data_IF_506272952745
#
_entry.id   IF_506272952745
#
_cell.length_a   1.000
_cell.length_b   1.000
_cell.length_c   1.000
_cell.angle_alpha   90.00
_cell.angle_beta   90.00
_cell.angle_gamma   90.00
#
_symmetry.space_group_name_H-M   'P 1'
#
loop_
_entity.id
_entity.type
_entity.pdbx_description
1 polymer ?
#
# COMPACT_ATOMS: atom_id res chain seq x y z
N UNK A 1 -23.79 -8.15 -7.88
CA UNK A 1 -24.64 -7.18 -9.27
C UNK A 1 -22.84 -7.38 -10.11
N UNK A 2 -23.16 -7.86 -10.95
CA UNK A 2 -21.66 -7.91 -12.38
C UNK A 2 -21.88 -6.31 -12.45
N UNK A 3 -20.46 -6.24 -12.35
CA UNK A 3 -20.00 -4.36 -12.44
C UNK A 3 -19.77 -3.88 -13.93
N UNK A 4 -20.14 -5.04 -14.79
CA UNK A 4 -20.14 -4.86 -15.99
C UNK A 4 -21.42 -4.42 -16.96
N UNK A 5 -22.22 -4.22 -16.09
CA UNK A 5 -23.52 -3.72 -16.32
C UNK A 5 -23.51 -2.71 -16.32
N UNK A 6 -23.04 -1.63 -15.16
CA UNK A 6 -23.20 -0.37 -14.80
C UNK A 6 -22.59 0.61 -15.69
N UNK A 7 -20.43 0.30 -15.87
CA UNK A 7 -20.22 1.34 -16.36
C UNK A 7 -19.77 -0.08 -17.78
N UNK A 8 -19.88 0.88 -19.12
CA UNK A 8 -19.56 0.53 -20.37
C UNK A 8 -18.26 0.83 -20.94
N UNK A 9 -17.00 0.21 -21.54
CA UNK A 9 -15.99 0.30 -22.05
C UNK A 9 -15.98 1.41 -22.42
N UNK A 10 -16.83 2.55 -23.29
CA UNK A 10 -16.78 3.46 -23.54
C UNK A 10 -16.76 5.05 -22.83
N UNK A 11 -17.39 4.58 -21.66
CA UNK A 11 -17.91 5.68 -20.86
C UNK A 11 -16.46 6.63 -20.05
N UNK A 12 -15.57 5.37 -19.54
CA UNK A 12 -14.01 5.81 -19.00
C UNK A 12 -12.87 6.02 -20.09
N UNK A 13 -13.31 5.79 -21.70
CA UNK A 13 -12.12 5.93 -22.39
C UNK A 13 -12.53 7.51 -23.24
N UNK A 14 -13.51 7.98 -22.56
CA UNK A 14 -13.72 9.33 -23.01
C UNK A 14 -12.80 10.75 -22.31
N UNK A 15 -12.88 9.76 -20.89
CA UNK A 15 -12.20 10.79 -19.74
C UNK A 15 -10.34 11.14 -20.07
N UNK A 16 -9.85 9.75 -20.46
CA UNK A 16 -8.24 10.14 -20.92
C UNK A 16 -8.03 10.37 -22.82
N UNK A 17 -9.02 10.67 -23.18
CA UNK A 17 -8.95 11.34 -24.46
C UNK A 17 -8.18 12.59 -24.80
N UNK A 18 -7.26 12.44 -25.15
CA UNK A 18 -6.89 13.44 -25.75
C UNK A 18 -7.48 14.74 -26.37
N UNK A 19 -7.30 16.00 -26.14
CA UNK A 19 -7.76 17.25 -27.03
C UNK A 19 -9.67 17.51 -26.36
N UNK A 20 -10.23 16.37 -25.43
CA UNK A 20 -10.81 17.14 -24.34
C UNK A 20 -10.46 17.94 -23.62
N UNK A 21 -11.57 19.31 -23.48
CA UNK A 21 -11.66 20.58 -22.63
C UNK A 21 -11.99 19.82 -20.99
N UNK A 22 -11.59 20.50 -20.16
CA UNK A 22 -11.86 19.66 -18.76
C UNK A 22 -13.44 19.48 -18.38
N UNK A 23 -14.35 20.36 -19.14
CA UNK A 23 -15.59 20.85 -18.75
C UNK A 23 -16.21 19.24 -19.17
N UNK A 24 -15.80 19.12 -20.93
CA UNK A 24 -16.35 18.07 -21.29
C UNK A 24 -15.87 16.13 -20.65
N UNK A 25 -14.63 16.88 -20.26
CA UNK A 25 -14.41 15.18 -19.44
C UNK A 25 -15.10 15.42 -17.94
N UNK A 26 -15.53 16.54 -17.09
CA UNK A 26 -16.07 16.40 -15.84
C UNK A 26 -17.39 15.60 -16.59
N UNK A 27 -18.15 16.35 -17.22
CA UNK A 27 -19.83 15.79 -17.70
C UNK A 27 -19.72 14.38 -18.11
N UNK A 28 -18.40 13.67 -18.90
CA UNK A 28 -18.65 12.21 -19.14
C UNK A 28 -17.91 11.02 -17.55
N UNK A 29 -17.84 12.09 -16.57
CA UNK A 29 -17.36 11.04 -15.56
C UNK A 29 -18.34 10.50 -15.31
N UNK A 30 -18.49 9.14 -15.24
CA UNK A 30 -19.67 7.82 -14.87
C UNK A 30 -19.50 7.86 -13.02
N UNK A 31 -18.92 8.18 -12.51
CA UNK A 31 -17.95 7.78 -11.40
C UNK A 31 -18.89 8.81 -10.07
N UNK A 32 -19.01 8.37 -9.00
CA UNK A 32 -19.71 9.59 -8.24
C UNK A 32 -18.50 9.64 -7.18
N UNK A 33 -18.78 11.04 -7.56
CA UNK A 33 -17.52 12.15 -6.32
C UNK A 33 -18.11 12.29 -4.91
N UNK A 34 -17.24 11.83 -4.35
CA UNK A 34 -17.87 12.36 -2.69
C UNK A 34 -16.48 12.93 -2.02
N UNK A 35 -17.18 13.59 -0.89
CA UNK A 35 -15.90 14.51 -0.19
C UNK A 35 -14.89 13.14 0.67
N UNK A 36 -13.53 13.42 0.98
CA UNK A 36 -12.56 12.50 1.86
C UNK A 36 -13.56 12.42 2.86
N UNK A 37 -13.11 10.90 3.53
CA UNK A 37 -13.87 10.79 5.04
C UNK A 37 -12.74 11.41 5.86
N UNK A 38 -12.01 12.00 5.40
CA UNK A 38 -11.38 12.78 6.56
C UNK A 38 -11.41 14.12 6.65
N UNK A 39 -11.57 14.19 8.55
CA UNK A 39 -11.97 15.58 8.93
C UNK A 39 -11.35 16.90 8.20
N UNK A 40 -10.01 16.52 8.68
CA UNK A 40 -9.36 17.37 7.86
C UNK A 40 -9.43 18.11 6.24
N UNK A 41 -10.19 17.17 5.55
CA UNK A 41 -10.00 16.98 4.07
C UNK A 41 -11.41 17.19 3.60
N UNK A 42 -12.13 17.47 4.54
CA UNK A 42 -13.88 16.86 3.84
C UNK A 42 -14.25 18.39 3.62
N UNK A 43 -14.62 18.34 2.52
CA UNK A 43 -15.13 19.54 1.73
C UNK A 43 -14.36 20.73 1.56
N UNK A 44 -13.33 20.10 1.68
CA UNK A 44 -12.05 21.69 1.70
C UNK A 44 -12.26 21.96 -0.43
N UNK A 45 -12.00 22.88 -0.73
CA UNK A 45 -11.81 23.19 -2.39
C UNK A 45 -10.35 23.22 -2.35
N UNK A 46 -9.13 23.07 -1.90
CA UNK A 46 -7.72 22.38 -2.05
C UNK A 46 -7.83 21.03 -2.70
N UNK A 47 -8.44 20.12 -1.77
CA UNK A 47 -8.67 18.35 -2.47
C UNK A 47 -9.37 18.68 -3.57
N UNK A 48 -9.27 17.53 -4.76
CA UNK A 48 -10.00 17.13 -4.97
C UNK A 48 -11.37 16.16 -4.82
N UNK A 49 -12.20 15.98 -4.79
CA UNK A 49 -13.35 14.72 -4.53
C UNK A 49 -12.63 13.48 -4.98
N UNK A 50 -13.33 12.44 -3.91
CA UNK A 50 -13.00 11.20 -4.43
C UNK A 50 -13.82 10.15 -4.80
N UNK A 51 -13.02 9.36 -6.12
CA UNK A 51 -14.14 8.43 -6.61
C UNK A 51 -14.61 7.52 -6.00
N UNK A 52 -15.74 7.37 -5.29
CA UNK A 52 -16.61 6.30 -4.22
C UNK A 52 -16.47 4.96 -4.36
N UNK A 53 -16.08 4.67 -5.90
CA UNK A 53 -16.32 3.39 -6.47
C UNK A 53 -14.71 3.18 -6.27
N UNK A 54 -13.70 3.60 -6.10
CA UNK A 54 -12.64 3.49 -6.04
C UNK A 54 -11.82 2.27 -5.03
N UNK A 55 -11.47 1.54 -5.39
CA UNK A 55 -10.73 0.38 -4.60
C UNK A 55 -9.91 0.61 -3.38
N UNK A 56 -9.14 1.79 -3.99
CA UNK A 56 -7.89 2.52 -3.28
C UNK A 56 -7.81 3.89 -4.08
N UNK A 57 -7.84 4.74 -2.49
CA UNK A 57 -6.99 6.24 -2.71
C UNK A 57 -6.61 6.69 -2.10
N UNK A 58 -5.08 7.38 -2.65
CA UNK A 58 -4.35 7.85 -2.59
C UNK A 58 -3.78 9.56 -2.01
N UNK A 59 -4.24 10.17 -0.86
CA UNK A 59 -4.35 11.77 -0.50
C UNK A 59 -2.88 12.26 -0.86
N UNK A 60 -2.62 12.74 -1.55
CA UNK A 60 -1.41 13.79 -1.51
C UNK A 60 -1.33 14.60 -1.64
N UNK A 61 -0.19 15.52 -1.30
CA UNK A 61 -0.03 16.72 -1.16
C UNK A 61 1.42 16.97 -2.21
N UNK A 62 1.48 18.02 -3.16
CA UNK A 62 2.52 18.16 -4.32
C UNK A 62 3.28 18.70 -2.92
N UNK A 63 4.96 18.05 -2.97
CA UNK A 63 6.01 18.81 -2.62
C UNK A 63 6.42 19.37 -3.12
N UNK A 64 6.15 21.19 -2.49
CA UNK A 64 6.57 22.27 -3.87
C UNK A 64 8.48 22.56 -3.08
N UNK A 65 8.45 21.91 -2.36
CA UNK A 65 10.18 22.07 -1.85
C UNK A 65 11.67 21.69 -2.70
N UNK A 66 10.55 20.91 -3.29
CA UNK A 66 11.90 19.89 -4.46
C UNK A 66 11.33 20.46 -5.64
N UNK A 67 12.33 20.55 -6.53
CA UNK A 67 12.61 21.36 -7.78
C UNK A 67 11.75 20.16 -8.96
N UNK A 68 10.67 20.76 -9.77
CA UNK A 68 10.25 19.98 -10.73
C UNK A 68 11.22 19.66 -11.89
N UNK A 69 11.63 18.66 -12.12
CA UNK A 69 12.69 18.50 -13.08
C UNK A 69 11.80 17.91 -14.44
N UNK A 70 10.96 19.48 -15.15
CA UNK A 70 10.79 19.33 -16.60
C UNK A 70 12.09 18.97 -17.29
N UNK A 71 12.07 17.87 -17.63
CA UNK A 71 13.06 16.98 -18.96
C UNK A 71 13.12 18.00 -20.28
N UNK A 72 14.13 17.78 -20.80
CA UNK A 72 13.98 18.59 -21.90
C UNK A 72 13.06 18.16 -23.54
N UNK A 73 12.15 18.93 -23.51
CA UNK A 73 11.22 19.04 -24.56
C UNK A 73 11.92 19.04 -25.81
N UNK A 74 12.14 17.54 -26.40
CA UNK A 74 12.75 17.44 -27.74
C UNK A 74 11.51 18.06 -28.68
N UNK A 75 11.67 18.64 -30.06
CA UNK A 75 9.94 18.48 -30.87
C UNK A 75 9.88 17.40 -30.86
N UNK A 76 10.55 15.84 -31.07
CA UNK A 76 9.67 14.78 -31.01
C UNK A 76 9.35 13.97 -29.63
N UNK A 77 9.57 14.53 -28.71
CA UNK A 77 8.66 14.18 -27.30
C UNK A 77 8.19 15.42 -26.64
N UNK A 78 7.15 15.75 -26.09
CA UNK A 78 6.81 16.38 -24.94
C UNK A 78 7.29 15.83 -23.51
N UNK A 79 8.43 16.68 -23.37
CA UNK A 79 9.41 16.60 -22.41
C UNK A 79 8.72 15.66 -21.25
N UNK A 80 9.46 14.86 -20.93
CA UNK A 80 8.61 14.49 -19.37
C UNK A 80 8.85 15.11 -18.19
N UNK A 81 8.20 15.61 -17.62
CA UNK A 81 7.85 16.14 -16.22
C UNK A 81 8.21 15.58 -15.34
N UNK A 82 8.85 15.43 -13.79
CA UNK A 82 8.45 14.84 -12.57
C UNK A 82 8.57 15.64 -11.51
N UNK A 83 7.94 15.72 -10.42
CA UNK A 83 7.38 16.13 -9.08
C UNK A 83 6.85 15.45 -8.23
N UNK A 84 6.94 15.92 -7.20
CA UNK A 84 7.00 15.11 -6.09
C UNK A 84 5.62 14.95 -5.51
N UNK A 85 5.42 13.43 -5.05
CA UNK A 85 3.88 13.84 -3.96
C UNK A 85 4.18 12.96 -2.85
N UNK A 86 3.98 13.85 -2.06
CA UNK A 86 4.31 12.96 -0.20
C UNK A 86 2.78 12.29 -0.33
N UNK A 87 2.69 11.51 0.05
CA UNK A 87 1.63 10.68 0.29
C UNK A 87 1.06 11.17 1.52
N UNK A 88 0.48 12.01 2.31
CA UNK A 88 -0.55 11.76 3.31
C UNK A 88 -1.48 10.48 3.33
N UNK A 89 -2.59 10.28 3.32
CA UNK A 89 -3.01 8.92 3.30
C UNK A 89 -3.39 8.34 2.26
N UNK A 90 -4.01 6.69 2.71
CA UNK A 90 -4.28 6.13 1.77
C UNK A 90 -5.22 5.04 2.02
N UNK A 91 -6.66 5.63 1.52
CA UNK A 91 -7.87 5.22 1.77
C UNK A 91 -8.11 3.89 0.99
N UNK A 92 -8.82 2.97 1.81
CA UNK A 92 -9.15 1.51 1.25
C UNK A 92 -10.71 0.86 1.82
N UNK A 93 -11.51 0.81 0.60
CA UNK A 93 -12.59 0.63 0.95
C UNK A 93 -12.39 -0.87 2.21
N UNK A 94 -13.20 -0.99 3.32
CA UNK A 94 -13.49 -1.74 4.43
C UNK A 94 -13.19 -3.27 4.11
N UNK A 95 -14.09 -3.32 3.09
CA UNK A 95 -14.47 -5.09 2.71
C UNK A 95 -13.11 -5.86 2.43
N UNK A 96 -11.84 -4.33 2.11
CA UNK A 96 -10.43 -5.93 1.50
C UNK A 96 -9.41 -5.53 2.52
N UNK A 97 -9.83 -4.63 3.85
CA UNK A 97 -8.80 -4.48 4.90
C UNK A 97 -8.52 -5.96 5.56
N UNK A 98 -9.09 -7.09 5.75
CA UNK A 98 -8.61 -8.10 5.90
C UNK A 98 -7.93 -9.14 5.37
N UNK A 99 -8.93 -8.94 4.06
CA UNK A 99 -7.78 -9.60 3.07
C UNK A 99 -6.72 -9.13 2.91
N UNK A 100 -6.26 -7.89 2.69
CA UNK A 100 -5.46 -7.38 2.90
C UNK A 100 -3.78 -7.84 4.09
N UNK A 101 -4.53 -8.15 4.60
CA UNK A 101 -3.72 -8.23 6.10
C UNK A 101 -3.45 -9.86 5.78
N UNK A 102 -4.18 -10.66 5.43
CA UNK A 102 -4.38 -12.37 5.60
C UNK A 102 -3.44 -12.40 3.91
N UNK A 103 -3.26 -11.77 3.67
CA UNK A 103 -2.88 -12.10 1.98
C UNK A 103 -3.86 -12.67 1.44
N UNK A 104 -5.24 -12.66 1.38
CA UNK A 104 -6.56 -13.75 0.76
C UNK A 104 -7.36 -11.85 0.00
N UNK A 105 -8.19 -12.44 -0.76
CA UNK A 105 -9.00 -11.78 -1.11
C UNK A 105 -9.23 -10.23 -1.61
N UNK A 106 -8.43 -10.13 -2.88
CA UNK A 106 -8.24 -9.19 -3.56
C UNK A 106 -8.86 -8.36 -4.73
N UNK A 107 -8.95 -6.69 -4.45
CA UNK A 107 -10.02 -6.06 -5.53
C UNK A 107 -9.44 -7.19 -7.00
N UNK A 108 -10.55 -7.35 -7.84
CA UNK A 108 -10.44 -7.87 -9.38
C UNK A 108 -9.81 -6.78 -10.19
N UNK A 109 -8.58 -6.01 -10.38
CA UNK A 109 -8.16 -4.69 -10.73
C UNK A 109 -7.70 -5.35 -12.38
N UNK A 110 -7.56 -4.78 -13.11
CA UNK A 110 -6.64 -5.14 -14.03
C UNK A 110 -5.63 -4.76 -14.11
N UNK A 111 -4.63 -5.48 -14.38
CA UNK A 111 -3.35 -5.62 -14.85
C UNK A 111 -2.86 -4.46 -15.81
N UNK A 112 -3.03 -4.43 -16.55
CA UNK A 112 -2.96 -3.26 -17.76
C UNK A 112 -4.06 -2.90 -18.86
N UNK A 113 -3.61 -1.49 -18.67
CA UNK A 113 -4.94 -0.77 -19.31
C UNK A 113 -4.44 0.60 -19.81
N UNK A 114 -5.08 0.86 -20.96
CA UNK A 114 -4.27 2.22 -21.47
C UNK A 114 -4.98 2.33 -23.59
N UNK A 115 -4.62 3.59 -23.81
CA UNK A 115 -4.84 3.82 -25.24
C UNK A 115 -3.30 3.47 -25.55
N UNK A 116 -3.18 2.09 -27.07
CA UNK A 116 -2.13 1.79 -27.52
C UNK A 116 -2.61 1.69 -29.24
N UNK A 117 -1.65 1.26 -29.72
CA UNK A 117 -1.97 1.42 -31.22
C UNK A 117 -3.48 1.81 -31.89
N UNK A 118 -3.30 2.84 -33.12
CA UNK A 118 -4.19 3.09 -34.10
C UNK A 118 -5.17 3.55 -33.17
N UNK A 119 -5.51 3.85 -32.11
CA UNK A 119 -6.93 4.54 -31.45
C UNK A 119 -7.46 3.90 -30.61
N UNK A 120 -7.09 2.38 -29.94
CA UNK A 120 -7.79 1.87 -29.38
C UNK A 120 -7.35 1.67 -27.68
N UNK A 121 -8.41 1.33 -26.84
CA UNK A 121 -8.24 1.45 -25.59
C UNK A 121 -8.02 0.06 -24.53
N UNK A 122 -7.05 -0.65 -25.11
CA UNK A 122 -6.59 -2.16 -24.45
C UNK A 122 -6.92 -2.11 -22.74
N UNK A 123 -7.80 -3.32 -22.43
CA UNK A 123 -7.50 -4.31 -20.87
C UNK A 123 -7.35 -5.43 -20.88
N UNK A 124 -6.81 -6.06 -19.77
CA UNK A 124 -6.02 -6.80 -19.51
C UNK A 124 -6.92 -7.27 -18.09
N UNK A 125 -7.70 -8.41 -17.90
CA UNK A 125 -8.03 -8.82 -16.61
C UNK A 125 -7.13 -9.29 -16.06
N UNK A 126 -7.48 -8.99 -14.50
CA UNK A 126 -6.78 -10.39 -13.53
C UNK A 126 -7.20 -11.37 -13.53
N UNK A 127 -5.94 -12.17 -13.24
CA UNK A 127 -6.05 -13.74 -13.77
C UNK A 127 -6.26 -13.93 -11.63
N UNK A 128 -6.87 -14.95 -11.63
CA UNK A 128 -6.58 -15.82 -10.01
C UNK A 128 -5.06 -14.90 -9.28
N UNK A 129 -4.68 -14.48 -8.55
CA UNK A 129 -3.65 -14.63 -7.42
C UNK A 129 -3.05 -15.77 -7.37
N UNK A 130 -1.99 -15.87 -7.64
CA UNK A 130 -1.44 -17.14 -7.07
C UNK A 130 0.10 -16.51 -5.92
N UNK A 131 0.47 -17.67 -5.29
CA UNK A 131 1.85 -17.55 -4.22
C UNK A 131 2.78 -18.19 -4.92
N UNK A 132 3.93 -17.62 -5.48
CA UNK A 132 5.27 -18.78 -5.06
C UNK A 132 5.99 -18.32 -4.00
N UNK A 133 6.29 -19.06 -3.15
CA UNK A 133 7.56 -19.61 -2.03
C UNK A 133 8.58 -18.46 -2.44
N UNK A 134 8.80 -17.87 -1.24
CA UNK A 134 10.08 -16.72 -1.53
C UNK A 134 11.26 -17.53 -1.34
N UNK A 135 12.66 -17.23 -2.37
CA UNK A 135 13.40 -17.87 -2.04
C UNK A 135 14.11 -18.46 -0.87
N UNK A 136 14.73 -19.36 -0.63
CA UNK A 136 15.66 -19.60 0.73
C UNK A 136 16.97 -19.02 0.19
N UNK A 137 17.91 -18.25 0.60
CA UNK A 137 18.61 -17.55 0.54
C UNK A 137 19.72 -17.88 1.63
N UNK A 138 20.70 -18.89 1.85
CA UNK A 138 21.43 -18.94 3.21
C UNK A 138 21.92 -17.58 3.67
N UNK A 139 22.03 -17.57 4.82
CA UNK A 139 22.88 -16.35 5.72
C UNK A 139 21.94 -15.02 5.48
N UNK A 140 20.40 -15.15 4.79
CA UNK A 140 19.45 -14.37 5.13
C UNK A 140 18.46 -14.27 6.13
N UNK A 141 18.46 -15.32 7.10
CA UNK A 141 17.91 -16.12 8.40
C UNK A 141 17.99 -14.26 9.28
N UNK A 142 18.65 -13.41 9.72
CA UNK A 142 18.69 -12.96 10.32
C UNK A 142 17.93 -11.41 9.72
N UNK A 143 18.06 -11.47 8.70
CA UNK A 143 17.28 -10.23 7.98
C UNK A 143 15.74 -10.20 7.90
N UNK A 144 15.42 -11.68 7.65
CA UNK A 144 14.32 -12.21 7.80
C UNK A 144 13.55 -11.73 8.91
N UNK A 145 14.25 -12.68 10.08
CA UNK A 145 14.13 -11.99 11.69
C UNK A 145 13.70 -10.48 11.89
N UNK A 146 14.54 -9.58 11.33
CA UNK A 146 14.92 -8.29 11.40
C UNK A 146 13.58 -7.48 10.94
N UNK A 147 13.07 -8.10 9.68
CA UNK A 147 12.14 -7.34 8.89
C UNK A 147 10.88 -7.56 9.60
N UNK A 148 10.45 -8.95 9.89
CA UNK A 148 9.67 -9.70 10.36
C UNK A 148 9.28 -8.58 11.54
N UNK A 149 9.96 -8.74 13.22
CA UNK A 149 9.98 -8.26 14.63
C UNK A 149 9.72 -6.77 14.20
N UNK A 150 10.52 -6.53 13.43
CA UNK A 150 10.34 -4.64 13.86
C UNK A 150 8.53 -4.13 12.41
N UNK A 151 8.22 -5.22 11.87
CA UNK A 151 6.84 -4.97 11.05
C UNK A 151 6.16 -5.31 11.86
N UNK A 152 5.66 -5.73 13.40
CA UNK A 152 4.53 -6.03 13.43
C UNK A 152 3.91 -5.41 14.53
N UNK A 153 5.09 -4.29 14.52
CA UNK A 153 4.33 -3.00 16.17
C UNK A 153 4.64 -1.44 15.24
N UNK A 154 4.14 -0.76 15.59
CA UNK A 154 4.76 0.25 15.11
C UNK A 154 5.71 1.43 16.28
N UNK A 155 5.54 0.51 17.41
CA UNK A 155 5.99 1.63 18.22
C UNK A 155 7.53 0.27 18.69
N UNK A 156 7.40 -0.81 19.22
CA UNK A 156 8.45 -1.74 19.72
C UNK A 156 9.28 -2.03 18.64
N UNK A 157 10.55 -2.12 18.79
CA UNK A 157 11.52 -2.21 18.52
C UNK A 157 12.68 -3.02 19.07
N UNK A 158 13.00 -3.83 17.98
CA UNK A 158 13.85 -5.19 18.08
C UNK A 158 15.17 -4.96 18.20
N UNK A 159 16.00 -5.14 18.67
CA UNK A 159 17.48 -4.64 18.71
C UNK A 159 18.29 -6.03 17.67
N UNK A 160 19.32 -5.82 16.62
CA UNK A 160 19.44 -6.94 15.86
C UNK A 160 20.21 -8.10 16.78
N UNK A 161 20.94 -7.95 18.38
CA UNK A 161 20.88 -9.05 18.66
C UNK A 161 20.44 -9.56 19.19
N UNK A 162 19.15 -9.21 19.37
CA UNK A 162 17.93 -9.58 20.06
C UNK A 162 17.45 -10.52 18.71
N UNK A 163 17.15 -9.68 17.45
CA UNK A 163 17.01 -10.77 16.53
C UNK A 163 17.92 -11.69 16.17
N UNK A 164 19.27 -11.72 16.47
CA UNK A 164 20.05 -12.90 16.58
C UNK A 164 19.50 -14.20 17.38
N UNK A 165 18.91 -14.05 18.15
CA UNK A 165 18.54 -14.71 19.25
C UNK A 165 17.31 -15.61 18.52
N UNK A 166 16.62 -15.23 17.80
CA UNK A 166 15.10 -15.35 17.18
C UNK A 166 15.43 -15.87 16.17
N UNK A 167 16.97 -16.28 15.18
CA UNK A 167 17.02 -16.80 13.98
C UNK A 167 16.63 -18.47 14.06
N UNK A 168 17.26 -18.84 15.75
CA UNK A 168 16.64 -20.50 15.82
C UNK A 168 15.29 -21.13 15.87
N UNK A 169 14.60 -20.17 16.17
CA UNK A 169 12.89 -20.01 16.30
C UNK A 169 12.43 -20.79 14.46
N UNK A 170 11.73 -21.70 14.67
CA UNK A 170 11.13 -22.14 13.48
C UNK A 170 10.35 -21.36 13.09
N UNK A 171 10.34 -21.06 11.53
CA UNK A 171 9.69 -20.37 10.61
C UNK A 171 8.29 -19.87 11.30
N UNK A 172 8.09 -21.24 10.84
CA UNK A 172 5.82 -21.41 11.35
C UNK A 172 5.80 -20.68 12.41
N UNK A 173 6.57 -20.55 13.74
CA UNK A 173 6.46 -20.18 14.90
C UNK A 173 6.55 -19.08 15.20
N UNK A 174 7.45 -18.30 14.45
CA UNK A 174 8.43 -17.08 14.78
C UNK A 174 6.87 -15.73 14.74
N UNK A 175 6.26 -15.75 14.09
CA UNK A 175 5.43 -14.63 14.39
C UNK A 175 4.71 -14.58 15.81
N UNK A 176 3.77 -16.09 15.91
CA UNK A 176 3.35 -16.03 17.28
C UNK A 176 4.27 -15.80 18.44
N UNK A 177 5.83 -16.00 18.63
CA UNK A 177 6.73 -15.37 19.11
C UNK A 177 7.08 -14.48 19.50
N UNK A 178 7.13 -13.56 18.50
CA UNK A 178 7.58 -12.05 18.18
C UNK A 178 5.72 -11.37 18.63
N UNK A 179 5.20 -11.76 18.59
CA UNK A 179 3.74 -11.29 19.02
C UNK A 179 3.78 -11.13 20.50
N UNK A 180 4.32 -12.09 21.15
CA UNK A 180 3.82 -12.95 22.61
C UNK A 180 4.47 -11.92 23.22
N UNK A 181 6.17 -11.74 22.92
CA UNK A 181 7.21 -10.50 22.97
C UNK A 181 7.12 -9.49 23.02
N UNK A 182 6.52 -8.71 22.24
CA UNK A 182 5.88 -7.44 21.97
C UNK A 182 4.51 -7.29 23.00
N UNK A 183 3.88 -7.76 23.14
CA UNK A 183 2.93 -7.55 24.22
C UNK A 183 3.40 -7.85 25.72
N UNK A 184 4.66 -8.72 25.40
CA UNK A 184 5.10 -8.47 27.05
C UNK A 184 5.76 -7.14 27.22
N UNK A 185 6.41 -6.17 26.42
CA UNK A 185 7.27 -5.32 26.29
C UNK A 185 6.02 -4.00 26.49
N UNK A 186 5.17 -4.35 25.81
CA UNK A 186 3.90 -3.22 26.03
C UNK A 186 3.02 -2.96 27.32
N UNK A 187 3.68 -4.50 28.03
CA UNK A 187 2.79 -4.15 29.35
C UNK A 187 3.52 -3.77 30.36
N UNK A 188 5.09 -4.11 29.76
CA UNK A 188 6.29 -3.51 31.21
C UNK A 188 6.42 -1.46 30.25
N UNK A 189 5.85 -1.21 29.81
CA UNK A 189 6.05 0.22 28.77
C UNK A 189 7.17 0.45 28.11
N UNK A 190 7.87 -1.12 27.46
CA UNK A 190 9.29 -0.61 26.76
C UNK A 190 9.08 -0.83 25.42
N UNK A 191 9.92 0.30 24.81
CA UNK A 191 9.39 0.39 23.74
C UNK A 191 10.69 -0.42 22.61
N UNK A 192 11.62 -0.78 23.65
CA UNK A 192 12.81 -1.52 22.82
C UNK A 192 13.18 -2.75 23.29
N UNK A 193 13.20 -3.88 22.64
CA UNK A 193 13.77 -5.22 22.74
C UNK A 193 14.95 -5.34 22.45
N UNK A 194 15.89 -5.88 23.84
CA UNK A 194 17.00 -6.43 23.67
C UNK A 194 17.21 -7.56 24.14
N UNK A 195 18.48 -8.01 24.07
CA UNK A 195 18.70 -9.77 24.76
C UNK A 195 18.64 -9.77 26.28
N UNK A 196 18.81 -8.52 26.87
CA UNK A 196 18.59 -8.25 28.47
C UNK A 196 17.14 -8.94 28.55
N UNK A 197 15.99 -8.30 27.88
CA UNK A 197 14.68 -8.49 28.09
C UNK A 197 14.03 -9.71 27.68
N UNK A 198 15.02 -10.48 26.64
CA UNK A 198 14.61 -11.82 25.96
C UNK A 198 14.79 -12.64 27.40
N UNK A 199 15.94 -12.27 27.75
CA UNK A 199 16.48 -13.47 28.93
C UNK A 199 15.59 -13.32 29.99
N UNK A 200 15.02 -11.80 30.24
CA UNK A 200 14.50 -11.99 31.76
C UNK A 200 12.80 -12.74 31.16
N UNK A 201 12.56 -12.19 29.97
CA UNK A 201 10.72 -13.35 29.81
C UNK A 201 11.55 -14.72 29.98
N UNK A 202 12.70 -15.11 29.23
CA UNK A 202 12.87 -16.33 29.51
C UNK A 202 13.18 -17.36 30.83
N UNK A 203 13.86 -16.49 32.17
CA UNK A 203 13.43 -16.90 33.25
C UNK A 203 12.22 -16.74 33.88
N UNK A 204 11.64 -15.74 33.58
CA UNK A 204 9.89 -15.83 33.95
C UNK A 204 9.35 -17.53 33.44
N UNK A 205 9.39 -17.42 32.39
CA UNK A 205 8.74 -18.95 31.96
C UNK A 205 9.46 -20.41 32.32
N UNK A 206 10.74 -19.92 32.70
CA UNK A 206 11.42 -21.42 33.50
C UNK A 206 11.32 -21.94 34.84
N UNK A 207 10.42 -20.53 35.77
CA UNK A 207 10.25 -20.33 36.92
C UNK A 207 8.53 -20.82 37.47
N UNK A 208 8.06 -21.27 36.20
CA UNK A 208 6.52 -22.03 36.19
C UNK A 208 6.51 -23.24 35.48
#
# INVERSE_FOLDING_TARGET
MDDREEYRPGDFVRLGYRGHAPEAKRKANPFTLRPSPLAANRGTTERPQIIDEAVQVFECTWDDTLPVDLGPASPASPGTGKFVLRIDDILLKSQFRNGVEAGCDFPSLPIFYGFRARGEFWFAEHARPFATAAPTVPGNELQAVIYLANRLDEKVRFSDAACRRLTDVPRPFLQAVLERIIAAARQQGLCTVDEAFLDAIRQQRGRN
#
